data_IF_220544510728
#
_entry.id   IF_220544510728
#
_cell.length_a   1.000
_cell.length_b   1.000
_cell.length_c   1.000
_cell.angle_alpha   90.00
_cell.angle_beta   90.00
_cell.angle_gamma   90.00
#
_symmetry.space_group_name_H-M   'P 1'
#
loop_
_entity.id
_entity.type
_entity.pdbx_description
1 polymer ?
#
# COMPACT_ATOMS: atom_id res chain seq x y z
N UNK A 1 2.50 -10.89 -11.02
CA UNK A 1 1.71 -12.12 -10.27
C UNK A 1 1.43 -11.90 -9.05
N UNK A 2 0.09 -12.45 -8.65
CA UNK A 2 -0.68 -12.00 -7.58
C UNK A 2 -0.72 -13.49 -6.20
N UNK A 3 -1.46 -13.22 -4.88
CA UNK A 3 -1.30 -14.55 -4.32
C UNK A 3 -2.20 -15.55 -4.75
N UNK A 4 -3.03 -15.20 -5.86
CA UNK A 4 -3.84 -16.30 -6.15
C UNK A 4 -2.85 -17.46 -7.39
N UNK A 5 -1.84 -17.43 -7.96
CA UNK A 5 -0.64 -17.80 -8.34
C UNK A 5 0.07 -19.53 -7.68
N UNK A 6 0.09 -18.96 -6.10
CA UNK A 6 0.53 -20.17 -5.04
C UNK A 6 -0.70 -21.09 -4.70
N UNK A 7 -0.08 -22.16 -4.74
CA UNK A 7 -0.86 -23.15 -4.20
C UNK A 7 -0.88 -23.35 -3.01
N UNK A 8 -2.15 -23.24 -2.18
CA UNK A 8 -2.62 -23.63 -0.78
C UNK A 8 -1.77 -23.93 0.15
N UNK A 9 -1.02 -25.32 -0.16
CA UNK A 9 0.11 -26.38 0.50
C UNK A 9 1.53 -25.17 0.52
N UNK A 10 1.74 -24.75 -0.27
CA UNK A 10 2.80 -23.36 -0.02
C UNK A 10 2.42 -22.13 0.10
N UNK A 11 1.71 -21.65 0.36
CA UNK A 11 0.87 -20.22 0.78
C UNK A 11 0.92 -19.87 2.16
N UNK A 12 0.41 -21.54 2.65
CA UNK A 12 0.35 -21.71 4.32
C UNK A 12 1.89 -21.84 4.76
N UNK A 13 3.18 -21.89 4.05
CA UNK A 13 4.54 -21.59 4.39
C UNK A 13 5.08 -20.28 5.15
N UNK A 14 4.19 -19.29 3.84
CA UNK A 14 4.07 -17.47 4.42
C UNK A 14 3.66 -17.29 5.50
N UNK A 15 2.39 -17.93 5.77
CA UNK A 15 1.41 -17.08 6.71
C UNK A 15 1.59 -18.24 7.80
N UNK A 16 2.03 -17.77 9.10
CA UNK A 16 2.48 -18.32 10.40
C UNK A 16 3.06 -17.64 11.18
N UNK A 17 3.23 -18.52 12.28
CA UNK A 17 3.97 -17.60 13.46
C UNK A 17 4.91 -17.06 13.65
N UNK A 18 6.05 -17.23 12.47
CA UNK A 18 7.01 -16.99 12.17
C UNK A 18 7.16 -15.73 11.62
N UNK A 19 6.49 -15.67 10.38
CA UNK A 19 5.77 -14.39 9.98
C UNK A 19 5.99 -12.88 9.98
N UNK A 20 7.34 -12.45 8.83
CA UNK A 20 7.75 -10.38 8.89
C UNK A 20 6.18 -9.86 9.49
N UNK A 21 5.34 -9.52 10.39
CA UNK A 21 4.42 -8.37 10.66
C UNK A 21 5.14 -7.21 10.70
N UNK A 22 4.67 -6.28 10.20
CA UNK A 22 4.43 -4.77 10.62
C UNK A 22 3.92 -4.07 11.33
N UNK A 23 3.69 -3.91 12.21
CA UNK A 23 2.87 -3.24 13.25
C UNK A 23 2.24 -1.93 12.70
N UNK A 24 0.95 -1.35 11.92
CA UNK A 24 0.76 -0.48 12.07
C UNK A 24 0.39 0.25 13.39
N UNK A 25 0.77 1.21 13.15
CA UNK A 25 0.54 2.16 14.76
C UNK A 25 -0.15 3.97 14.38
N UNK A 26 -0.83 4.24 14.86
CA UNK A 26 -1.81 5.10 14.68
C UNK A 26 -1.38 6.35 15.52
N UNK A 27 -0.91 7.71 16.05
CA UNK A 27 -0.92 8.45 16.73
C UNK A 27 -2.24 9.43 16.70
N UNK A 28 -2.72 10.38 17.45
CA UNK A 28 -3.53 11.17 17.53
C UNK A 28 -3.61 12.41 16.86
N UNK A 29 -2.63 12.61 16.43
CA UNK A 29 -2.09 13.78 15.91
C UNK A 29 -1.97 13.59 14.49
N UNK A 30 -2.36 12.29 13.77
CA UNK A 30 -1.65 11.53 12.31
C UNK A 30 -3.27 12.25 11.76
N UNK A 31 -3.41 12.93 10.96
CA UNK A 31 -4.74 13.98 9.95
C UNK A 31 -5.45 12.26 9.41
N UNK A 32 -5.49 11.29 9.57
CA UNK A 32 -5.76 10.17 8.86
C UNK A 32 -7.02 9.86 8.02
N UNK A 33 -8.24 10.94 8.86
CA UNK A 33 -9.44 11.42 8.14
C UNK A 33 -8.79 12.09 6.56
N UNK A 34 -7.99 12.93 6.80
CA UNK A 34 -7.69 13.65 5.99
C UNK A 34 -6.72 13.24 4.66
N UNK A 35 -5.68 12.29 5.23
CA UNK A 35 -5.43 11.17 4.62
C UNK A 35 -5.84 10.18 3.32
N UNK A 36 -6.82 10.10 4.64
CA UNK A 36 -7.39 8.75 3.88
C UNK A 36 -8.73 9.63 2.67
N UNK A 37 -8.85 10.13 3.23
CA UNK A 37 -9.87 11.24 1.94
C UNK A 37 -9.13 11.55 0.91
N UNK A 38 -7.87 12.07 0.79
CA UNK A 38 -6.74 12.20 -0.24
C UNK A 38 -6.69 10.93 -0.90
N UNK A 39 -6.42 10.40 -0.64
CA UNK A 39 -5.81 8.89 -1.05
C UNK A 39 -7.22 8.12 -1.46
N UNK A 40 -8.02 8.08 -1.17
CA UNK A 40 -9.42 7.01 -1.28
C UNK A 40 -10.63 7.60 -1.60
N UNK A 41 -10.46 9.11 -1.65
CA UNK A 41 -11.88 9.71 -2.07
C UNK A 41 -11.95 10.17 -3.41
N UNK A 42 -12.35 10.94 -3.91
CA UNK A 42 -13.20 11.02 -5.32
C UNK A 42 -11.79 11.32 -5.95
N UNK A 43 -11.90 11.25 -7.47
CA UNK A 43 -10.43 11.70 -8.27
C UNK A 43 -11.15 12.98 -8.51
N UNK A 44 -9.77 14.16 -7.85
CA UNK A 44 -9.67 15.50 -8.53
C UNK A 44 -8.08 15.40 -8.90
N UNK A 45 -8.65 16.97 -9.60
CA UNK A 45 -7.09 17.07 -10.64
C UNK A 45 -5.79 17.00 -9.21
N UNK A 46 -6.23 17.58 -8.11
CA UNK A 46 -4.64 17.96 -7.30
C UNK A 46 -4.06 16.87 -7.06
N UNK A 47 -5.16 15.62 -6.67
CA UNK A 47 -4.73 14.27 -6.40
C UNK A 47 -3.82 13.99 -7.78
N UNK A 48 -4.22 14.32 -8.91
CA UNK A 48 -3.63 13.80 -10.26
C UNK A 48 -2.49 14.15 -10.17
N UNK A 49 -2.63 15.30 -9.91
CA UNK A 49 -1.02 16.21 -10.06
C UNK A 49 -0.02 15.84 -9.20
N UNK A 50 -0.39 15.53 -8.03
CA UNK A 50 0.08 14.83 -6.99
C UNK A 50 1.00 13.36 -7.18
N UNK A 51 0.14 12.75 -7.79
CA UNK A 51 0.41 11.82 -8.24
C UNK A 51 1.26 11.27 -9.40
N UNK A 52 1.30 11.88 -10.22
CA UNK A 52 2.44 12.08 -11.72
C UNK A 52 3.49 12.83 -10.98
N UNK A 53 4.04 14.60 -9.95
CA UNK A 53 4.71 14.53 -9.56
C UNK A 53 5.98 13.97 -8.57
N UNK A 54 5.01 12.79 -7.84
CA UNK A 54 5.79 11.86 -6.99
C UNK A 54 5.90 10.30 -7.75
N UNK A 55 5.64 10.09 -9.17
CA UNK A 55 5.96 8.71 -9.93
C UNK A 55 7.10 8.86 -10.15
N UNK A 56 7.76 7.54 -9.35
CA UNK A 56 9.19 7.44 -9.89
C UNK A 56 9.28 6.24 -10.99
N UNK A 57 10.46 7.02 -12.03
CA UNK A 57 10.32 6.05 -12.60
C UNK A 57 11.27 5.35 -12.81
N UNK A 58 11.38 3.84 -12.66
CA UNK A 58 12.96 3.12 -13.18
C UNK A 58 13.32 3.37 -14.63
N UNK A 59 14.58 3.73 -14.33
CA UNK A 59 15.21 4.10 -15.54
C UNK A 59 15.52 2.31 -15.95
N UNK A 60 15.04 1.67 -17.91
CA UNK A 60 15.30 0.34 -18.05
C UNK A 60 16.77 0.65 -18.32
N UNK A 61 17.40 -0.53 -17.07
CA UNK A 61 18.72 -0.95 -16.92
C UNK A 61 19.13 -2.29 -17.42
#
# INVERSE_FOLDING_TARGET
KGLGEISPDEFKNFIGKDMRLDRVSMRKEDLIKELLEFYMGKNTPDRQTFIIENLVVEEES
#
